data_IF_760542331391
#
_entry.id   IF_760542331391
#
_cell.length_a   1.000
_cell.length_b   1.000
_cell.length_c   1.000
_cell.angle_alpha   90.00
_cell.angle_beta   90.00
_cell.angle_gamma   90.00
#
_symmetry.space_group_name_H-M   'P 1'
#
loop_
_entity.id
_entity.type
_entity.pdbx_description
1 polymer ?
#
# COMPACT_ATOMS: atom_id res chain seq x y z
N UNK A 1 30.97 -24.12 -12.74
CA UNK A 1 29.47 -24.47 -11.99
C UNK A 1 28.81 -23.60 -12.10
N UNK A 2 27.27 -23.84 -12.09
CA UNK A 2 26.64 -23.11 -12.12
C UNK A 2 25.92 -23.07 -10.79
N UNK A 3 25.07 -22.08 -10.10
CA UNK A 3 24.28 -21.58 -8.72
C UNK A 3 22.73 -21.29 -9.07
N UNK A 4 21.89 -21.69 -8.59
CA UNK A 4 20.65 -20.97 -8.66
C UNK A 4 20.54 -20.83 -7.92
N UNK A 5 19.53 -19.04 -7.52
CA UNK A 5 19.40 -18.71 -6.23
C UNK A 5 17.70 -18.39 -6.26
N UNK A 6 16.82 -19.09 -5.34
CA UNK A 6 15.34 -18.54 -5.09
C UNK A 6 14.80 -18.17 -4.15
N UNK A 7 15.03 -17.30 -3.45
CA UNK A 7 14.50 -16.54 -2.60
C UNK A 7 13.24 -16.36 -2.87
N UNK A 8 12.13 -16.58 -2.27
CA UNK A 8 10.56 -16.09 -2.20
C UNK A 8 10.51 -14.96 -1.68
N UNK A 9 11.30 -14.65 -0.40
CA UNK A 9 10.92 -13.45 0.55
C UNK A 9 11.98 -12.28 0.98
N UNK A 10 12.99 -12.10 -0.58
CA UNK A 10 14.35 -11.62 -0.36
C UNK A 10 13.94 -10.02 0.47
N UNK A 11 12.74 -9.33 0.82
CA UNK A 11 13.07 -8.10 1.79
C UNK A 11 13.08 -8.74 3.67
N UNK A 12 12.64 -9.88 3.22
CA UNK A 12 12.43 -10.73 4.49
C UNK A 12 14.27 -10.53 5.19
N UNK A 13 15.14 -10.75 4.08
CA UNK A 13 16.53 -10.76 4.86
C UNK A 13 16.80 -9.87 5.51
N UNK A 14 16.30 -8.48 4.87
CA UNK A 14 16.96 -7.26 5.12
C UNK A 14 15.37 -6.43 5.77
N UNK A 15 14.94 -6.96 6.77
CA UNK A 15 13.86 -6.56 7.53
C UNK A 15 13.71 -5.48 7.88
N UNK A 16 14.54 -5.12 8.86
CA UNK A 16 14.65 -3.87 9.36
C UNK A 16 14.55 -2.48 8.72
N UNK A 17 15.41 -2.50 6.99
CA UNK A 17 15.41 -1.71 6.03
C UNK A 17 14.04 -1.41 5.18
N UNK A 18 13.60 -3.22 5.08
CA UNK A 18 12.06 -2.88 4.23
C UNK A 18 10.77 -2.72 5.22
N UNK A 19 11.00 -3.46 6.15
CA UNK A 19 10.06 -2.40 7.47
C UNK A 19 10.14 -1.02 7.38
N UNK A 20 10.94 0.13 7.39
CA UNK A 20 11.28 1.17 7.81
C UNK A 20 10.89 2.14 5.98
N UNK A 21 11.52 1.46 4.76
CA UNK A 21 10.73 1.50 3.96
C UNK A 21 9.43 1.77 3.61
N UNK A 22 8.55 0.20 3.95
CA UNK A 22 7.27 0.04 3.59
C UNK A 22 6.35 0.79 5.05
N UNK A 23 6.76 1.56 5.89
CA UNK A 23 6.50 2.48 6.86
C UNK A 23 6.39 3.80 6.39
N UNK A 24 7.75 4.10 5.40
CA UNK A 24 7.12 5.48 4.84
C UNK A 24 6.39 5.60 3.93
N UNK A 25 6.12 4.43 3.28
CA UNK A 25 5.21 4.29 2.14
C UNK A 25 3.89 4.47 2.44
N UNK A 26 3.47 3.41 3.41
CA UNK A 26 1.94 3.64 4.17
C UNK A 26 1.27 5.17 5.08
N UNK A 27 2.89 5.66 5.54
CA UNK A 27 2.66 7.04 6.32
C UNK A 27 2.44 8.22 5.57
N UNK A 28 2.99 7.85 3.65
CA UNK A 28 2.72 9.21 2.91
C UNK A 28 1.32 8.60 1.85
N UNK A 29 0.46 7.08 2.20
CA UNK A 29 -0.07 7.38 1.44
C UNK A 29 -1.27 7.64 2.69
N UNK A 30 -1.12 7.32 3.98
CA UNK A 30 -2.28 7.55 4.96
C UNK A 30 -2.42 9.39 4.52
N UNK A 31 -1.28 10.11 4.22
CA UNK A 31 -1.83 11.88 3.92
C UNK A 31 -2.93 12.00 3.50
N UNK A 32 -3.22 11.03 2.37
CA UNK A 32 -4.31 11.26 1.33
C UNK A 32 -5.31 10.78 2.11
N UNK A 33 -5.94 10.26 3.08
CA UNK A 33 -6.78 9.59 3.95
C UNK A 33 -7.47 9.94 4.71
N UNK A 34 -6.68 11.49 5.54
CA UNK A 34 -6.90 12.38 6.09
C UNK A 34 -6.85 13.82 5.68
N UNK A 35 -8.52 14.44 6.04
CA UNK A 35 -8.40 16.09 5.79
C UNK A 35 -7.22 16.78 6.74
N UNK A 36 -7.04 18.23 6.56
CA UNK A 36 -6.68 18.87 7.08
C UNK A 36 -7.19 19.07 8.75
N UNK A 37 -8.21 18.49 9.01
CA UNK A 37 -8.25 18.63 10.71
C UNK A 37 -7.81 17.27 11.07
N UNK A 38 -7.48 16.41 10.34
CA UNK A 38 -7.25 14.94 10.75
C UNK A 38 -8.93 14.27 10.96
N UNK A 39 -9.54 14.45 10.29
CA UNK A 39 -10.81 13.47 10.56
C UNK A 39 -10.40 12.39 9.30
N UNK A 40 -10.56 10.75 9.47
CA UNK A 40 -10.54 10.43 8.44
C UNK A 40 -11.29 10.56 6.75
N UNK A 41 -11.18 10.81 5.69
CA UNK A 41 -12.12 10.93 4.60
C UNK A 41 -11.42 10.48 3.52
N UNK A 42 -12.01 9.59 2.79
CA UNK A 42 -11.90 8.78 1.55
C UNK A 42 -11.99 9.63 0.09
N UNK A 43 -11.31 10.16 -0.06
CA UNK A 43 -11.53 10.99 -1.57
C UNK A 43 -11.09 10.21 -2.55
N UNK A 44 -12.66 10.02 -2.90
CA UNK A 44 -12.87 8.89 -4.12
C UNK A 44 -12.34 9.37 -5.77
N UNK A 45 -12.14 10.86 -5.81
CA UNK A 45 -11.48 11.87 -6.67
C UNK A 45 -9.84 12.14 -6.76
N UNK A 46 -9.42 11.20 -6.16
CA UNK A 46 -8.13 11.35 -5.78
C UNK A 46 -7.30 9.97 -6.43
N UNK A 47 -6.52 10.34 -7.58
CA UNK A 47 -6.47 9.27 -8.41
C UNK A 47 -5.63 7.85 -7.74
N UNK A 48 -5.01 8.19 -7.02
CA UNK A 48 -4.38 7.43 -6.33
C UNK A 48 -4.86 6.70 -5.14
N UNK A 49 -5.96 6.88 -4.02
CA UNK A 49 -6.73 6.55 -3.13
C UNK A 49 -8.00 5.76 -4.14
N UNK A 50 -8.51 6.21 -4.84
CA UNK A 50 -9.25 5.54 -6.40
C UNK A 50 -8.65 4.19 -6.27
N UNK A 51 -7.80 4.37 -7.39
CA UNK A 51 -6.65 3.03 -7.91
C UNK A 51 -6.51 1.57 -6.76
N UNK A 52 -6.12 2.31 -5.62
CA UNK A 52 -6.16 1.65 -4.38
C UNK A 52 -7.02 0.63 -3.43
N UNK A 53 -8.21 1.56 -4.09
CA UNK A 53 -9.19 0.82 -2.71
C UNK A 53 -9.93 -0.44 -4.03
N UNK A 54 -10.02 -1.03 -3.04
CA UNK A 54 -10.72 -2.56 -3.31
C UNK A 54 -11.68 -3.36 -2.93
N UNK A 55 -12.45 -2.62 -1.92
CA UNK A 55 -13.75 -3.10 -1.25
C UNK A 55 -13.99 -1.67 -0.60
N UNK A 56 -15.63 -1.35 -0.19
CA UNK A 56 -16.24 -0.51 0.31
C UNK A 56 -17.51 -0.83 1.04
N UNK A 57 -17.69 -0.51 2.20
CA UNK A 57 -19.14 -1.03 2.17
C UNK A 57 -19.65 -2.38 2.27
N UNK A 58 -18.98 -3.69 2.65
CA UNK A 58 -18.97 -4.95 2.17
C UNK A 58 -19.33 -5.40 0.52
N UNK A 59 -18.68 -4.27 -0.21
CA UNK A 59 -18.90 -4.54 -1.57
C UNK A 59 -17.47 -4.65 -2.18
N UNK A 60 -17.56 -4.95 -3.74
CA UNK A 60 -15.89 -5.36 -3.71
C UNK A 60 -16.01 -4.03 -4.97
N UNK A 61 -15.55 -3.20 -5.04
CA UNK A 61 -15.40 -1.59 -5.61
C UNK A 61 -14.76 -2.02 -7.18
N UNK A 62 -13.45 -2.46 -7.10
CA UNK A 62 -12.83 -2.69 -8.17
C UNK A 62 -13.18 -4.14 -8.99
N UNK A 63 -13.42 -3.25 -10.29
CA UNK A 63 -13.38 -4.03 -11.15
C UNK A 63 -12.56 -5.04 -11.79
N UNK A 64 -11.71 -6.02 -11.75
CA UNK A 64 -11.06 -6.06 -12.38
C UNK A 64 -11.29 -6.31 -14.49
N UNK A 65 -10.85 -5.19 -14.94
CA UNK A 65 -10.79 -5.53 -16.23
C UNK A 65 -9.27 -5.81 -16.78
#
# INVERSE_FOLDING_TARGET
GVTLVGHTNLPALVAADASALYARNLLDFMKLLFDKDGTFSINLEDDIVAACLVCRDGQIVRKNG
#
